data_IF_906957510895
#
_entry.id   IF_906957510895
#
_cell.length_a   1.000
_cell.length_b   1.000
_cell.length_c   1.000
_cell.angle_alpha   90.00
_cell.angle_beta   90.00
_cell.angle_gamma   90.00
#
_symmetry.space_group_name_H-M   'P 1'
#
loop_
_entity.id
_entity.type
_entity.pdbx_description
1 polymer ?
#
# COMPACT_ATOMS: atom_id res chain seq x y z
N UNK A 1 35.03 -32.25 13.27
CA UNK A 1 33.86 -32.48 12.36
C UNK A 1 33.18 -31.25 11.96
N UNK A 2 34.15 -30.59 11.19
CA UNK A 2 33.56 -30.65 9.54
C UNK A 2 31.92 -29.88 9.98
N UNK A 3 32.11 -28.34 9.35
CA UNK A 3 31.32 -27.47 8.72
C UNK A 3 31.16 -27.57 7.66
N UNK A 4 29.97 -27.53 7.33
CA UNK A 4 28.98 -27.77 5.60
C UNK A 4 28.44 -26.17 5.19
N UNK A 5 29.08 -25.71 5.95
CA UNK A 5 28.25 -23.91 5.24
C UNK A 5 28.98 -23.49 4.07
N UNK A 6 30.19 -23.78 3.52
CA UNK A 6 31.20 -22.91 2.89
C UNK A 6 31.14 -23.53 1.37
N UNK A 7 30.27 -24.39 1.01
CA UNK A 7 29.57 -24.68 -0.52
C UNK A 7 28.23 -23.61 -1.35
N UNK A 8 28.08 -22.63 -0.73
CA UNK A 8 26.54 -22.30 -0.81
C UNK A 8 26.82 -20.74 -1.45
N UNK A 9 28.06 -19.81 -1.65
CA UNK A 9 28.28 -18.60 -2.23
C UNK A 9 27.51 -18.64 -4.21
N UNK A 10 27.83 -19.68 -4.72
CA UNK A 10 27.51 -19.86 -6.27
C UNK A 10 26.31 -19.88 -7.01
N UNK A 11 25.28 -21.21 -5.73
CA UNK A 11 23.94 -20.97 -6.08
C UNK A 11 22.79 -19.81 -6.16
N UNK A 12 23.23 -18.94 -4.95
CA UNK A 12 22.25 -17.72 -5.20
C UNK A 12 22.51 -16.76 -5.94
N UNK A 13 23.90 -16.64 -6.47
CA UNK A 13 24.43 -16.11 -7.45
C UNK A 13 23.87 -15.90 -8.88
N UNK A 14 23.97 -17.66 -9.16
CA UNK A 14 23.29 -17.89 -10.46
C UNK A 14 21.85 -17.78 -10.78
N UNK A 15 20.86 -17.69 -9.67
CA UNK A 15 19.60 -17.70 -9.44
C UNK A 15 19.34 -16.30 -9.33
N UNK A 16 20.12 -15.16 -9.01
CA UNK A 16 20.00 -13.68 -8.88
C UNK A 16 20.29 -13.37 -10.44
N UNK A 17 21.15 -13.30 -10.78
CA UNK A 17 22.10 -13.40 -12.21
C UNK A 17 20.63 -14.00 -13.22
N UNK A 18 19.78 -14.69 -13.63
CA UNK A 18 18.74 -15.08 -13.79
C UNK A 18 17.91 -14.22 -13.83
N UNK A 19 17.33 -14.39 -12.53
CA UNK A 19 16.14 -13.18 -11.95
C UNK A 19 16.61 -11.49 -12.55
N UNK A 20 17.41 -11.41 -12.60
CA UNK A 20 17.80 -9.74 -12.90
C UNK A 20 17.46 -9.63 -14.60
N UNK A 21 18.01 -10.72 -15.14
CA UNK A 21 17.77 -10.91 -16.89
C UNK A 21 16.69 -10.61 -17.43
N UNK A 22 15.62 -11.78 -16.74
CA UNK A 22 14.25 -11.91 -16.72
C UNK A 22 13.41 -10.67 -16.49
N UNK A 23 13.95 -10.39 -15.41
CA UNK A 23 13.57 -9.00 -14.60
C UNK A 23 13.54 -7.60 -15.29
N UNK A 24 14.73 -7.34 -15.91
CA UNK A 24 14.78 -6.37 -17.46
C UNK A 24 14.37 -6.39 -18.12
N UNK A 25 14.31 -7.37 -18.70
CA UNK A 25 13.81 -8.15 -20.14
C UNK A 25 12.36 -7.84 -20.10
N UNK A 26 11.58 -8.53 -18.72
CA UNK A 26 10.40 -7.86 -18.41
C UNK A 26 9.98 -6.58 -18.21
N UNK A 27 10.63 -5.81 -17.94
CA UNK A 27 10.46 -4.12 -17.79
C UNK A 27 10.89 -3.74 -18.98
N UNK A 28 11.49 -4.05 -19.74
CA UNK A 28 11.66 -3.36 -21.06
C UNK A 28 10.57 -3.75 -21.83
N UNK A 29 9.99 -4.86 -22.13
CA UNK A 29 8.95 -5.51 -23.06
C UNK A 29 7.83 -4.63 -22.52
N UNK A 30 7.24 -4.76 -21.47
CA UNK A 30 6.70 -4.03 -20.47
C UNK A 30 6.32 -2.74 -21.19
N UNK A 31 7.44 -1.99 -20.59
CA UNK A 31 7.92 0.16 -21.34
C UNK A 31 6.92 -0.35 -23.10
N UNK A 32 7.84 -1.33 -23.77
CA UNK A 32 7.46 -1.17 -25.28
C UNK A 32 6.09 -1.61 -25.63
N UNK A 33 5.71 -2.67 -25.00
CA UNK A 33 4.20 -2.45 -25.23
C UNK A 33 2.93 -1.78 -24.40
N UNK A 34 3.21 -0.83 -23.50
CA UNK A 34 2.60 0.14 -23.19
C UNK A 34 2.41 1.66 -24.01
N UNK A 35 3.53 0.95 -24.92
CA UNK A 35 2.91 1.90 -26.82
C UNK A 35 1.30 1.40 -27.26
N UNK A 36 1.04 0.76 -26.87
CA UNK A 36 -0.14 -0.07 -27.89
C UNK A 36 -1.49 0.77 -27.34
N UNK A 37 -1.52 1.56 -25.94
CA UNK A 37 -2.80 2.42 -25.39
C UNK A 37 -1.79 3.57 -26.10
N UNK A 38 -3.40 4.57 -26.72
CA UNK A 38 -3.29 5.39 -27.42
C UNK A 38 -3.15 6.94 -26.26
N UNK A 39 -3.09 6.62 -24.87
CA UNK A 39 -2.36 7.45 -24.08
C UNK A 39 -1.17 7.55 -23.96
N UNK A 40 -0.81 6.28 -24.48
CA UNK A 40 0.98 6.64 -23.82
C UNK A 40 1.60 6.30 -25.68
N UNK A 41 0.99 6.83 -26.57
CA UNK A 41 2.06 6.78 -27.35
C UNK A 41 2.81 7.67 -27.50
N UNK A 42 4.18 7.42 -28.27
CA UNK A 42 5.27 8.51 -28.86
C UNK A 42 6.01 8.02 -27.24
N UNK A 43 6.96 8.83 -27.60
CA UNK A 43 8.43 8.93 -26.67
C UNK A 43 8.32 9.57 -25.21
N UNK A 44 7.52 10.87 -24.84
CA UNK A 44 6.85 11.33 -24.14
C UNK A 44 5.32 10.42 -23.20
N UNK A 45 4.64 9.34 -24.20
CA UNK A 45 3.80 8.67 -23.35
C UNK A 45 4.69 7.50 -22.88
N UNK A 46 5.45 6.75 -23.19
CA UNK A 46 6.15 6.44 -22.75
C UNK A 46 6.68 6.18 -21.20
N UNK A 47 7.69 7.94 -21.48
CA UNK A 47 8.31 8.13 -20.02
C UNK A 47 7.25 8.49 -19.42
N UNK A 48 6.12 8.73 -19.88
CA UNK A 48 5.06 9.14 -18.37
C UNK A 48 4.19 7.77 -17.90
N UNK A 49 4.62 6.51 -18.48
CA UNK A 49 3.87 5.46 -18.03
C UNK A 49 5.30 4.99 -17.10
N UNK A 50 6.65 5.06 -17.03
CA UNK A 50 7.54 5.35 -16.25
C UNK A 50 7.71 5.78 -15.07
N UNK A 51 7.31 6.73 -15.18
CA UNK A 51 7.18 7.37 -13.88
C UNK A 51 5.79 6.97 -12.91
N UNK A 52 5.23 6.15 -13.27
CA UNK A 52 4.33 5.33 -12.42
C UNK A 52 5.05 4.60 -11.47
N UNK A 53 4.01 4.74 -9.97
CA UNK A 53 5.70 4.41 -9.04
C UNK A 53 5.70 3.02 -8.72
N UNK A 54 4.77 2.15 -9.39
CA UNK A 54 5.00 0.51 -8.85
C UNK A 54 6.45 0.87 -10.69
N UNK A 55 6.32 0.94 -11.71
CA UNK A 55 6.98 1.38 -12.72
C UNK A 55 9.12 2.05 -11.82
N UNK A 56 8.92 2.60 -11.07
CA UNK A 56 9.82 3.27 -10.83
C UNK A 56 10.61 2.44 -9.55
N UNK A 57 9.84 1.98 -8.72
CA UNK A 57 10.04 0.99 -7.58
C UNK A 57 10.56 -0.04 -8.70
N UNK A 58 10.43 -0.62 -9.34
CA UNK A 58 10.91 -1.79 -10.72
C UNK A 58 12.04 -1.58 -11.17
N UNK A 59 12.00 -0.26 -11.60
CA UNK A 59 13.98 0.12 -12.36
C UNK A 59 14.59 0.39 -10.79
N UNK A 60 14.09 1.24 -9.72
CA UNK A 60 14.92 0.92 -8.60
C UNK A 60 15.56 -0.38 -8.40
N UNK A 61 15.38 -1.36 -7.77
CA UNK A 61 15.82 -2.44 -7.83
C UNK A 61 16.51 -3.25 -8.65
N UNK A 62 15.72 -2.82 -10.19
CA UNK A 62 16.68 -3.23 -10.94
C UNK A 62 18.26 -2.77 -11.40
N UNK A 63 17.93 -1.47 -11.36
CA UNK A 63 19.64 -0.66 -11.12
C UNK A 63 20.61 -1.01 -9.74
N UNK A 64 19.79 -1.03 -8.37
CA UNK A 64 20.39 -1.59 -7.14
C UNK A 64 20.41 -2.65 -7.49
N UNK A 65 20.41 -4.24 -8.00
CA UNK A 65 20.84 -5.01 -8.28
C UNK A 65 21.77 -5.61 -9.11
N UNK A 66 22.05 -4.75 -9.79
CA UNK A 66 22.97 -4.25 -11.06
C UNK A 66 24.20 -3.93 -10.31
N UNK A 67 23.92 -3.20 -9.97
CA UNK A 67 24.79 -2.14 -8.74
C UNK A 67 25.80 -3.33 -7.96
N UNK A 68 24.86 -3.91 -6.99
CA UNK A 68 25.13 -5.14 -6.58
C UNK A 68 26.47 -6.06 -6.80
N UNK A 69 25.68 -6.58 -8.42
CA UNK A 69 26.68 -7.38 -8.98
C UNK A 69 27.60 -6.95 -9.28
N UNK A 70 27.96 -5.39 -9.98
CA UNK A 70 28.96 -4.84 -10.65
C UNK A 70 29.96 -4.25 -9.07
N UNK A 71 29.73 -4.35 -7.81
CA UNK A 71 30.61 -4.07 -6.71
C UNK A 71 31.33 -5.25 -6.10
N UNK A 72 30.31 -7.00 -6.75
CA UNK A 72 30.51 -7.73 -5.78
C UNK A 72 32.14 -8.78 -6.52
N UNK A 73 31.74 -8.35 -8.17
CA UNK A 73 33.16 -8.45 -9.06
C UNK A 73 34.67 -8.48 -8.40
N UNK A 74 34.81 -6.99 -7.35
CA UNK A 74 35.97 -6.03 -7.13
C UNK A 74 36.62 -6.36 -5.85
N UNK A 75 35.67 -7.20 -4.77
CA UNK A 75 36.37 -7.31 -3.31
C UNK A 75 35.54 -8.47 -2.74
N UNK A 76 36.55 -9.40 -2.11
CA UNK A 76 36.10 -10.40 -1.06
C UNK A 76 35.83 -10.23 -0.04
N UNK A 77 36.04 -8.82 0.77
CA UNK A 77 35.30 -7.79 1.91
C UNK A 77 33.77 -7.40 1.58
N UNK A 78 33.76 -6.58 0.47
CA UNK A 78 32.16 -6.07 0.34
C UNK A 78 31.47 -7.94 -0.25
N UNK A 79 31.81 -8.68 -0.27
CA UNK A 79 30.68 -9.64 -0.69
C UNK A 79 30.03 -10.09 0.40
N UNK A 80 30.27 -10.14 1.38
CA UNK A 80 29.45 -10.02 2.70
C UNK A 80 28.48 -9.12 3.03
N UNK A 81 28.73 -7.55 3.06
CA UNK A 81 28.06 -6.67 3.17
C UNK A 81 26.87 -6.99 1.79
N UNK A 82 27.30 -7.19 0.52
CA UNK A 82 26.55 -6.77 -0.48
C UNK A 82 25.45 -8.29 -0.18
N UNK A 83 25.70 -9.33 0.10
CA UNK A 83 24.75 -10.71 0.26
C UNK A 83 23.84 -10.03 1.34
N UNK A 84 24.11 -9.02 2.50
CA UNK A 84 22.87 -8.33 3.41
C UNK A 84 22.20 -7.84 2.54
N UNK A 85 22.45 -6.95 1.71
CA UNK A 85 21.59 -6.05 1.05
C UNK A 85 21.00 -6.96 0.13
N UNK A 86 21.33 -7.97 -0.73
CA UNK A 86 20.74 -8.41 -1.46
C UNK A 86 19.55 -9.49 -1.13
N UNK A 87 19.38 -9.43 0.57
CA UNK A 87 17.87 -10.05 0.96
C UNK A 87 16.79 -9.06 1.18
N UNK A 88 17.42 -8.09 1.10
CA UNK A 88 16.72 -6.73 1.39
C UNK A 88 15.70 -6.58 0.31
N UNK A 89 16.90 -6.67 -1.30
CA UNK A 89 16.09 -6.39 -2.50
C UNK A 89 14.81 -7.21 -2.77
N UNK A 90 15.17 -9.10 -2.43
CA UNK A 90 14.25 -9.99 -2.72
C UNK A 90 12.74 -9.24 -1.91
N UNK A 91 12.75 -8.63 -0.89
CA UNK A 91 11.42 -8.75 -0.06
C UNK A 91 11.01 -7.79 -0.68
N UNK A 92 11.80 -6.56 -1.55
CA UNK A 92 11.39 -5.44 -2.56
C UNK A 92 11.12 -6.19 -3.81
N UNK A 93 10.92 -6.79 -4.23
CA UNK A 93 10.48 -8.26 -5.33
C UNK A 93 9.23 -8.55 -4.83
N UNK A 94 8.72 -9.13 -3.87
CA UNK A 94 7.36 -9.58 -3.16
C UNK A 94 6.43 -7.93 -3.75
N UNK A 95 6.60 -7.20 -2.93
CA UNK A 95 6.13 -6.22 -2.97
C UNK A 95 5.30 -5.77 -4.68
N UNK A 96 6.29 -5.86 -5.63
CA UNK A 96 5.73 -6.03 -6.62
C UNK A 96 4.84 -7.01 -7.62
N UNK A 97 4.19 -7.76 -6.66
CA UNK A 97 3.58 -8.62 -7.46
C UNK A 97 1.84 -8.33 -7.13
N UNK A 98 1.48 -7.13 -6.50
CA UNK A 98 0.61 -6.48 -6.69
C UNK A 98 0.61 -5.37 -7.74
N UNK A 99 0.82 -5.24 -8.80
CA UNK A 99 1.26 -4.95 -10.25
C UNK A 99 -0.07 -3.94 -10.56
N UNK A 100 -1.71 -4.26 -9.78
CA UNK A 100 -2.16 -3.21 -10.53
C UNK A 100 -2.85 -2.09 -9.08
N UNK A 101 -2.12 -2.21 -7.64
CA UNK A 101 -2.22 -1.34 -6.91
C UNK A 101 -3.79 -1.87 -6.33
N UNK A 102 -4.38 -2.49 -6.57
CA UNK A 102 -5.43 -2.77 -6.31
C UNK A 102 -5.98 -3.21 -4.93
N UNK A 103 -4.89 -3.78 -4.34
CA UNK A 103 -5.06 -3.59 -2.49
C UNK A 103 -4.62 -2.29 -1.93
N UNK A 104 -4.37 -1.88 -2.22
CA UNK A 104 -3.77 -0.64 -1.72
C UNK A 104 -4.42 0.26 -1.79
N UNK A 105 -5.25 0.36 -3.38
CA UNK A 105 -6.12 1.43 -3.72
C UNK A 105 -7.20 0.66 -2.54
N UNK A 106 -7.99 -0.40 -2.47
CA UNK A 106 -9.09 -0.87 -2.04
C UNK A 106 -8.63 -0.85 -0.12
N UNK A 107 -7.41 -0.83 0.19
CA UNK A 107 -7.30 -0.59 1.60
C UNK A 107 -6.72 1.02 1.73
N UNK A 108 -6.38 1.56 1.31
CA UNK A 108 -6.50 3.12 1.18
C UNK A 108 -7.73 4.42 0.76
N UNK A 109 -9.06 3.52 0.51
CA UNK A 109 -10.16 3.83 0.38
C UNK A 109 -10.80 3.60 1.19
N UNK A 110 -10.62 2.45 2.06
CA UNK A 110 -11.19 2.20 3.19
C UNK A 110 -11.04 2.56 4.32
N UNK A 111 -9.51 3.36 4.54
CA UNK A 111 -8.79 4.00 5.16
C UNK A 111 -9.33 5.64 5.10
N UNK A 112 -9.80 6.03 4.04
CA UNK A 112 -10.12 7.46 3.48
C UNK A 112 -11.55 7.45 3.89
N UNK A 113 -12.23 6.66 3.87
CA UNK A 113 -13.61 6.34 4.63
C UNK A 113 -14.06 6.65 5.81
N UNK A 114 -13.06 5.85 6.77
CA UNK A 114 -13.04 5.73 7.96
C UNK A 114 -11.79 6.49 8.89
N UNK A 115 -11.31 7.64 7.73
CA UNK A 115 -10.44 8.42 8.56
C UNK A 115 -10.60 8.77 9.60
N UNK A 116 -11.66 9.60 10.19
CA UNK A 116 -12.08 10.22 11.14
C UNK A 116 -12.02 9.62 12.38
N UNK A 117 -12.53 8.05 12.46
CA UNK A 117 -13.36 7.05 13.32
C UNK A 117 -11.43 6.77 13.73
N UNK A 118 -10.60 6.21 12.88
CA UNK A 118 -9.29 5.97 13.18
C UNK A 118 -8.51 7.07 13.37
N UNK A 119 -8.59 8.06 13.26
CA UNK A 119 -7.55 9.19 13.81
C UNK A 119 -7.97 9.56 15.27
N UNK A 120 -9.61 9.65 15.57
CA UNK A 120 -9.85 10.08 17.11
C UNK A 120 -9.90 8.36 17.72
N UNK A 121 -9.64 6.64 17.58
CA UNK A 121 -9.06 5.77 17.94
C UNK A 121 -7.66 5.97 18.19
N UNK A 122 -6.63 6.33 17.21
CA UNK A 122 -5.34 6.84 17.30
C UNK A 122 -5.46 7.56 18.15
N UNK A 123 -5.89 9.19 18.53
CA UNK A 123 -5.61 10.00 19.19
C UNK A 123 -5.29 9.32 20.52
N UNK A 124 -6.96 9.22 20.83
CA UNK A 124 -7.50 8.47 22.46
C UNK A 124 -6.55 7.59 23.20
N UNK A 125 -5.96 6.28 22.12
CA UNK A 125 -5.08 5.24 22.20
C UNK A 125 -3.53 5.83 22.64
N UNK A 126 -3.22 6.82 21.67
CA UNK A 126 -2.65 8.10 22.06
C UNK A 126 -2.20 8.79 23.86
N UNK A 127 -3.10 9.44 23.72
CA UNK A 127 -3.53 10.04 25.04
C UNK A 127 -3.12 8.75 26.29
N UNK A 128 -4.20 7.95 26.35
CA UNK A 128 -4.05 7.12 27.34
C UNK A 128 -2.79 6.19 26.99
N UNK A 129 -1.77 5.76 26.26
CA UNK A 129 -0.25 5.76 26.64
C UNK A 129 0.82 6.39 27.34
N UNK A 130 0.18 7.57 26.80
CA UNK A 130 0.73 8.48 27.62
C UNK A 130 0.89 9.13 29.06
N UNK A 131 -0.70 9.10 29.32
CA UNK A 131 -0.92 9.29 30.75
C UNK A 131 -0.98 7.99 31.53
N UNK A 132 -0.83 6.61 30.86
CA UNK A 132 -0.37 5.22 31.58
C UNK A 132 0.63 5.34 32.21
N UNK A 133 1.46 5.73 30.77
CA UNK A 133 3.47 5.39 30.65
C UNK A 133 3.81 6.51 31.98
N UNK A 134 3.25 7.47 32.32
CA UNK A 134 3.45 8.78 33.09
C UNK A 134 3.28 8.02 34.10
N UNK A 135 2.19 7.91 34.26
CA UNK A 135 1.61 7.77 36.15
C UNK A 135 1.76 6.07 36.73
N UNK A 136 2.60 4.95 35.95
CA UNK A 136 3.07 4.33 36.38
C UNK A 136 4.70 4.41 36.46
N UNK A 137 5.50 4.99 35.54
CA UNK A 137 7.03 5.50 36.06
C UNK A 137 7.01 6.30 37.46
N UNK A 138 5.46 7.41 37.53
CA UNK A 138 6.17 8.02 38.93
C UNK A 138 5.40 6.96 40.36
N UNK A 139 4.82 6.13 40.18
CA UNK A 139 4.57 4.85 40.76
C UNK A 139 5.52 4.05 41.34
N UNK A 140 7.03 3.58 40.37
CA UNK A 140 7.15 2.83 39.96
C UNK A 140 9.10 2.84 39.86
N UNK A 141 9.46 4.35 40.20
CA UNK A 141 10.56 5.35 40.01
C UNK A 141 11.39 4.75 40.98
N UNK A 142 11.36 4.82 42.11
CA UNK A 142 11.77 5.16 43.26
C UNK A 142 12.19 3.49 43.81
N UNK A 143 11.20 2.38 43.35
CA UNK A 143 11.04 0.87 43.95
C UNK A 143 11.51 0.14 42.79
N UNK A 144 11.45 0.29 41.45
CA UNK A 144 11.86 -0.89 40.62
C UNK A 144 12.83 0.02 39.90
N UNK A 145 14.16 -0.11 39.31
CA UNK A 145 15.34 0.01 38.56
C UNK A 145 15.07 -0.50 36.63
N UNK A 146 13.85 -0.67 36.50
CA UNK A 146 12.96 -1.42 35.36
C UNK A 146 12.30 0.16 34.64
N UNK A 147 12.27 0.91 35.50
CA UNK A 147 11.46 2.15 35.23
C UNK A 147 12.73 3.14 36.01
N UNK A 148 13.73 3.43 35.44
CA UNK A 148 14.42 4.44 35.42
C UNK A 148 14.45 5.73 34.39
N UNK A 149 13.92 5.73 33.39
CA UNK A 149 13.26 6.34 32.52
C UNK A 149 12.40 6.56 32.10
N UNK A 150 11.51 7.63 31.89
CA UNK A 150 10.56 8.06 31.11
C UNK A 150 10.15 6.79 29.72
N UNK A 151 11.60 7.01 28.81
CA UNK A 151 11.29 6.02 27.87
C UNK A 151 11.26 4.51 28.46
N UNK A 152 11.46 4.19 29.54
CA UNK A 152 11.30 2.95 29.59
C UNK A 152 10.16 2.41 29.71
N UNK A 153 9.41 3.42 30.69
CA UNK A 153 7.86 3.29 31.17
C UNK A 153 6.77 3.15 29.48
N UNK A 154 7.70 4.39 29.03
CA UNK A 154 6.81 4.49 27.69
C UNK A 154 7.05 2.99 26.57
N UNK A 155 8.31 2.35 26.97
CA UNK A 155 8.32 0.79 26.11
C UNK A 155 7.30 0.24 26.56
N UNK A 156 7.29 0.40 27.87
CA UNK A 156 6.56 -0.77 28.96
C UNK A 156 5.20 -0.53 28.04
N UNK A 157 4.64 0.73 28.82
CA UNK A 157 2.91 1.23 27.96
C UNK A 157 2.76 0.55 26.23
N UNK A 158 3.84 0.29 26.01
CA UNK A 158 3.54 0.54 24.42
C UNK A 158 3.14 -1.14 24.60
N UNK A 159 3.86 -2.08 24.74
CA UNK A 159 4.43 -3.48 24.94
C UNK A 159 2.69 -3.85 25.24
N UNK A 160 2.33 -3.34 26.87
CA UNK A 160 1.22 -3.53 27.48
C UNK A 160 0.04 -3.14 26.18
N UNK A 161 -0.36 -1.97 26.01
CA UNK A 161 -1.39 -1.85 25.41
C UNK A 161 -1.73 -2.54 24.02
N UNK A 162 -0.18 -3.04 23.74
CA UNK A 162 -0.41 -3.38 22.35
C UNK A 162 -0.67 -4.81 22.28
N UNK A 163 -0.85 -5.30 24.05
CA UNK A 163 -0.82 -6.63 24.15
C UNK A 163 0.35 -7.84 23.41
N UNK A 164 1.58 -7.63 23.77
CA UNK A 164 2.62 -8.18 23.14
C UNK A 164 2.87 -9.23 24.67
N UNK A 165 3.02 -7.88 25.26
CA UNK A 165 3.77 -8.46 26.60
C UNK A 165 5.14 -9.44 26.99
N UNK A 166 5.76 -8.95 26.63
CA UNK A 166 7.35 -9.60 26.96
C UNK A 166 7.84 -9.94 28.15
N UNK A 167 7.28 -8.94 29.42
CA UNK A 167 7.58 -8.84 30.37
C UNK A 167 8.87 -8.78 30.86
N UNK A 168 9.74 -8.26 30.03
CA UNK A 168 11.37 -7.61 30.30
C UNK A 168 10.72 -6.76 31.51
N UNK A 169 9.72 -5.50 31.08
CA UNK A 169 9.57 -4.51 32.19
C UNK A 169 8.35 -4.83 32.83
N UNK A 170 8.45 -5.29 34.33
CA UNK A 170 6.72 -5.21 35.10
C UNK A 170 6.75 -4.52 36.22
N UNK A 171 5.54 -3.79 36.40
CA UNK A 171 5.75 -2.90 37.82
C UNK A 171 5.55 -3.90 39.35
N UNK A 172 6.31 -3.49 39.53
CA UNK A 172 6.51 -4.51 40.88
C UNK A 172 4.98 -3.68 42.21
N UNK A 173 5.01 -2.64 42.40
CA UNK A 173 4.45 -1.69 43.79
C UNK A 173 2.91 -2.41 43.60
N UNK A 174 2.41 -2.13 44.70
CA UNK A 174 0.82 -2.46 44.97
C UNK A 174 0.09 -1.38 43.53
N UNK A 175 0.56 -0.02 44.03
CA UNK A 175 0.30 1.33 43.09
C UNK A 175 0.10 1.10 41.71
N UNK A 176 1.29 0.78 41.40
CA UNK A 176 2.12 0.48 40.09
C UNK A 176 0.93 -0.63 39.23
N UNK A 177 1.14 -1.97 40.40
CA UNK A 177 -0.07 -2.78 39.46
C UNK A 177 -1.44 -2.73 39.13
N UNK A 178 -2.48 -1.66 40.22
CA UNK A 178 -3.51 -1.26 40.18
C UNK A 178 -3.48 -0.08 38.81
N UNK A 179 -2.84 0.63 39.17
CA UNK A 179 -2.86 1.60 37.90
C UNK A 179 -2.79 1.05 36.70
N UNK A 180 -1.75 0.10 36.32
CA UNK A 180 -1.18 -0.98 35.35
C UNK A 180 -3.07 -1.59 34.78
N UNK A 181 -3.78 -2.06 35.40
CA UNK A 181 -4.39 -3.15 35.60
C UNK A 181 -5.25 -2.30 34.86
N UNK A 182 -5.97 -1.09 35.42
CA UNK A 182 -6.75 0.27 34.78
C UNK A 182 -6.81 0.71 33.56
N UNK A 183 -5.65 0.89 33.13
CA UNK A 183 -5.10 1.52 32.04
C UNK A 183 -4.75 0.38 31.03
N UNK A 184 -4.46 -1.47 31.76
CA UNK A 184 -4.71 -1.75 30.64
C UNK A 184 -5.76 -2.04 29.82
N UNK A 185 -7.20 -2.51 30.61
CA UNK A 185 -8.26 -2.59 30.09
C UNK A 185 -8.78 -1.11 29.17
N UNK A 186 -8.75 -0.55 29.54
CA UNK A 186 -9.01 0.95 28.71
C UNK A 186 -8.22 1.10 27.47
N UNK A 187 -6.50 1.48 27.81
CA UNK A 187 -6.04 1.41 26.68
C UNK A 187 -5.96 0.08 25.27
N UNK A 188 -6.03 -1.24 25.65
CA UNK A 188 -6.31 -2.36 24.59
C UNK A 188 -7.49 -2.24 23.83
N UNK A 189 -8.67 -1.64 24.57
CA UNK A 189 -9.69 -1.57 23.82
C UNK A 189 -9.50 -0.25 22.88
N UNK A 190 -9.11 0.51 23.08
CA UNK A 190 -8.68 1.70 21.94
C UNK A 190 -8.08 0.90 20.66
N UNK A 191 -6.70 0.26 21.45
CA UNK A 191 -5.73 -0.20 20.25
C UNK A 191 -6.18 -1.39 19.64
N UNK A 192 -6.93 -2.10 19.83
CA UNK A 192 -7.73 -3.30 19.24
C UNK A 192 -9.19 -2.24 17.86
N UNK A 193 -9.31 -1.85 18.17
CA UNK A 193 -10.30 -0.42 17.21
C UNK A 193 -10.27 -0.57 15.91
N UNK A 194 -8.67 0.07 15.67
CA UNK A 194 -8.41 0.48 14.22
C UNK A 194 -8.46 -0.87 13.28
N UNK A 195 -8.22 -2.24 13.89
CA UNK A 195 -8.12 -3.38 13.30
C UNK A 195 -9.68 -3.97 12.85
N UNK A 196 -10.90 -3.03 14.10
CA UNK A 196 -12.04 -3.72 14.07
C UNK A 196 -12.88 -3.05 12.90
N UNK A 197 -12.39 -1.53 13.24
CA UNK A 197 -13.17 -0.67 11.86
C UNK A 197 -12.15 -0.94 10.48
N UNK A 198 -11.31 -1.36 10.16
CA UNK A 198 -10.75 -2.03 9.26
C UNK A 198 -11.83 -2.93 8.87
N UNK A 199 -11.63 -3.87 9.50
CA UNK A 199 -12.30 -5.27 9.23
C UNK A 199 -13.98 -4.98 8.57
N UNK A 200 -14.33 -4.91 9.46
CA UNK A 200 -15.86 -4.20 9.48
C UNK A 200 -15.67 -3.13 7.39
N UNK A 201 -15.55 -2.13 7.52
CA UNK A 201 -14.94 -1.82 6.43
C UNK A 201 -14.51 -2.48 4.95
N UNK A 202 -14.17 -3.18 5.12
CA UNK A 202 -13.65 -4.38 4.00
C UNK A 202 -15.01 -5.39 3.89
N UNK A 203 -15.12 -5.59 5.13
CA UNK A 203 -16.53 -6.88 4.73
C UNK A 203 -17.51 -5.83 4.13
N UNK A 204 -18.18 -4.55 4.56
CA UNK A 204 -18.92 -3.87 3.75
C UNK A 204 -18.47 -3.59 2.45
N UNK A 205 -17.45 -3.09 2.36
CA UNK A 205 -17.28 -2.96 0.80
C UNK A 205 -17.41 -4.27 -0.10
N UNK A 206 -16.46 -5.00 0.18
CA UNK A 206 -17.05 -6.46 -0.56
C UNK A 206 -18.57 -7.04 -0.60
N UNK A 207 -19.25 -6.69 0.04
CA UNK A 207 -20.23 -6.63 -0.07
C UNK A 207 -21.32 -5.61 -0.98
N UNK A 208 -20.48 -4.48 -1.16
CA UNK A 208 -21.36 -3.51 -1.60
C UNK A 208 -20.50 -3.85 -3.49
N UNK A 209 -19.38 -4.43 -3.60
CA UNK A 209 -18.49 -4.72 -4.96
C UNK A 209 -19.83 -6.13 -5.48
N UNK A 210 -20.79 -7.02 -4.40
CA UNK A 210 -21.12 -7.79 -5.14
C UNK A 210 -22.63 -7.42 -5.16
N UNK A 211 -23.11 -6.28 -4.18
CA UNK A 211 -24.38 -5.80 -5.10
C UNK A 211 -24.03 -5.12 -6.37
N UNK A 212 -22.90 -4.34 -6.26
CA UNK A 212 -22.49 -4.08 -7.82
C UNK A 212 -22.64 -4.34 -9.06
N UNK A 213 -21.91 -6.07 -8.98
CA UNK A 213 -21.64 -6.65 -9.67
C UNK A 213 -23.05 -7.64 -11.01
N UNK A 214 -24.18 -7.44 -9.52
CA UNK A 214 -25.71 -7.49 -9.99
C UNK A 214 -26.15 -6.42 -11.15
N UNK A 215 -25.17 -5.16 -11.29
CA UNK A 215 -25.67 -4.05 -11.66
C UNK A 215 -25.66 -4.01 -13.27
N UNK A 216 -25.47 -5.32 -14.15
CA UNK A 216 -25.47 -5.46 -15.30
C UNK A 216 -26.70 -3.97 -15.85
N UNK A 217 -27.36 -3.77 -15.50
CA UNK A 217 -28.72 -2.51 -16.05
C UNK A 217 -27.35 -1.39 -16.26
N UNK A 218 -26.39 -1.34 -15.84
CA UNK A 218 -25.62 -0.33 -16.55
C UNK A 218 -25.39 0.11 -18.16
N UNK A 219 -25.42 -0.60 -18.85
CA UNK A 219 -25.06 -0.95 -19.94
C UNK A 219 -25.92 0.50 -21.33
N UNK A 220 -27.44 0.62 -20.60
CA UNK A 220 -28.52 0.92 -21.56
C UNK A 220 -27.65 2.50 -21.08
N UNK A 221 -27.71 2.84 -19.97
CA UNK A 221 -27.17 4.35 -19.41
C UNK A 221 -26.16 4.85 -20.44
N UNK A 222 -24.74 3.86 -20.43
CA UNK A 222 -23.73 4.25 -20.62
C UNK A 222 -23.54 4.15 -22.83
N UNK A 223 -24.82 3.43 -22.93
CA UNK A 223 -24.92 3.52 -24.45
C UNK A 223 -25.84 4.89 -24.69
N UNK A 224 -26.80 5.25 -24.08
CA UNK A 224 -27.02 6.48 -24.28
C UNK A 224 -26.79 7.95 -24.35
N UNK A 225 -25.64 7.81 -23.40
CA UNK A 225 -24.78 8.69 -23.09
C UNK A 225 -23.53 9.36 -24.10
N UNK A 226 -23.36 8.42 -24.50
CA UNK A 226 -22.55 7.92 -26.03
C UNK A 226 -23.00 8.74 -27.15
N UNK A 227 -24.56 8.53 -27.22
CA UNK A 227 -25.28 8.88 -28.12
C UNK A 227 -25.66 10.44 -28.09
N UNK A 228 -26.00 10.30 -26.76
CA UNK A 228 -26.51 12.24 -26.63
C UNK A 228 -24.83 12.70 -26.59
N UNK A 229 -24.08 12.29 -26.70
CA UNK A 229 -22.25 13.38 -26.59
C UNK A 229 -21.88 13.71 -28.27
N UNK A 230 -22.25 12.46 -29.30
CA UNK A 230 -22.42 12.34 -30.34
C UNK A 230 -23.47 13.07 -30.90
N UNK A 231 -24.48 13.41 -30.90
CA UNK A 231 -25.85 13.96 -31.30
C UNK A 231 -25.09 15.87 -30.74
N UNK A 232 -25.06 15.87 -29.87
CA UNK A 232 -24.16 17.26 -29.52
C UNK A 232 -22.61 17.84 -30.26
N UNK A 233 -22.08 16.83 -30.53
CA UNK A 233 -20.95 17.31 -31.08
C UNK A 233 -21.40 17.53 -32.42
N UNK A 234 -22.51 16.82 -33.17
CA UNK A 234 -23.31 16.68 -34.56
C UNK A 234 -23.46 18.22 -34.84
N UNK A 235 -24.23 18.79 -34.04
CA UNK A 235 -24.87 20.30 -33.57
C UNK A 235 -23.88 21.26 -34.08
N UNK A 236 -22.79 21.19 -34.26
CA UNK A 236 -21.76 22.60 -33.90
C UNK A 236 -22.01 22.95 -35.55
N UNK A 237 -22.17 24.14 -35.91
CA UNK A 237 -22.24 24.56 -37.21
C UNK A 237 -20.71 24.94 -37.99
N UNK A 238 -19.49 24.36 -37.25
CA UNK A 238 -18.39 24.07 -37.99
C UNK A 238 -18.19 22.52 -38.96
N UNK A 239 -19.31 21.95 -38.54
CA UNK A 239 -19.75 20.18 -38.60
C UNK A 239 -20.91 20.28 -39.69
N UNK A 240 -21.28 21.13 -40.83
CA UNK A 240 -22.43 20.92 -41.45
C UNK A 240 -22.63 19.73 -42.29
N UNK A 241 -21.20 19.22 -42.71
CA UNK A 241 -21.19 17.97 -43.15
C UNK A 241 -21.60 16.55 -42.49
N UNK A 242 -21.97 16.78 -41.28
CA UNK A 242 -22.84 16.13 -40.83
C UNK A 242 -24.47 16.02 -40.67
N UNK A 243 -24.98 15.25 -41.51
CA UNK A 243 -26.04 15.51 -41.82
C UNK A 243 -27.43 14.58 -40.98
N UNK A 244 -26.62 13.42 -40.65
CA UNK A 244 -27.42 12.46 -39.94
C UNK A 244 -28.48 12.77 -38.91
N UNK A 245 -27.73 13.75 -37.51
CA UNK A 245 -28.78 14.46 -36.81
C UNK A 245 -29.78 14.86 -37.21
N UNK A 246 -29.54 16.03 -38.50
CA UNK A 246 -30.42 17.14 -38.73
C UNK A 246 -31.28 16.37 -39.76
N UNK A 247 -31.12 15.31 -40.36
CA UNK A 247 -32.65 14.23 -41.27
C UNK A 247 -33.15 13.36 -40.21
N UNK A 248 -32.58 13.40 -38.97
CA UNK A 248 -33.59 12.86 -38.21
C UNK A 248 -34.76 13.59 -37.13
N UNK A 249 -34.04 14.89 -37.00
CA UNK A 249 -34.92 15.85 -36.80
C UNK A 249 -36.11 16.63 -37.72
N UNK A 250 -35.09 16.82 -39.15
CA UNK A 250 -36.44 17.17 -40.05
C UNK A 250 -37.30 16.03 -40.97
N UNK A 251 -37.13 14.94 -40.72
CA UNK A 251 -38.30 13.66 -40.87
C UNK A 251 -39.09 13.73 -39.62
N UNK A 252 -39.27 14.93 -38.34
CA UNK A 252 -39.81 14.21 -37.34
C UNK A 252 -40.79 15.69 -37.35
N UNK A 253 -40.15 16.83 -38.03
CA UNK A 253 -41.15 18.05 -37.99
C UNK A 253 -41.89 17.81 -39.05
N UNK A 254 -43.32 18.31 -38.70
CA UNK A 254 -44.66 18.05 -39.74
C UNK A 254 -44.32 19.19 -40.54
N UNK A 255 -44.40 18.17 -41.96
CA UNK A 255 -44.38 19.13 -43.20
C UNK A 255 -45.12 20.32 -43.22
N UNK A 256 -44.92 21.75 -42.80
CA UNK A 256 -45.50 22.57 -43.18
C UNK A 256 -45.67 23.02 -44.49
N UNK A 257 -46.74 22.41 -45.50
CA UNK A 257 -47.40 22.61 -46.64
C UNK A 257 -48.06 23.93 -46.82
#
# INVERSE_FOLDING_TARGET
>A
LSSPFLSLPLVPSCQEFVMIVVFGFEYFIRIWAAGCCCRYRGWQGRLRFARKPFCVIDFIVFVASLAVIAAGTQGNIFATSALRSMRFLQILRMVRMDRRGGTWKLLGSVVYAHSKELITAWYIGFLVLIFASFLVYLAEKDNNSDFNTYADSLWWGTITLTTIGYGDKTPRTWQGRLLAAGFALLGVSFFALPAGILGSGFALKVQEQHRQKHFEKRRMPAANLIQAAWRLYSTDAKHSYLTATWYFYDSMLPSFR
#
